data_IF_344573650590
#
_entry.id   IF_344573650590
#
_cell.length_a   1.000
_cell.length_b   1.000
_cell.length_c   1.000
_cell.angle_alpha   90.00
_cell.angle_beta   90.00
_cell.angle_gamma   90.00
#
_symmetry.space_group_name_H-M   'P 1'
#
loop_
_entity.id
_entity.type
_entity.pdbx_description
1 polymer ?
#
# COMPACT_ATOMS: atom_id res chain seq x y z
N UNK A 1 -18.87 4.61 17.96
CA UNK A 1 -18.61 3.90 17.45
C UNK A 1 -17.11 4.99 16.82
N UNK A 2 -16.02 4.57 16.63
CA UNK A 2 -15.13 5.08 15.91
C UNK A 2 -14.93 4.04 14.38
N UNK A 3 -14.23 4.69 13.72
CA UNK A 3 -13.97 4.21 12.12
C UNK A 3 -13.38 3.07 12.34
N UNK A 4 -13.90 1.57 11.67
CA UNK A 4 -13.14 0.85 11.75
C UNK A 4 -11.38 0.84 10.90
N UNK A 5 -10.87 0.79 11.12
CA UNK A 5 -9.06 0.75 10.06
C UNK A 5 -9.41 -0.30 9.48
N UNK A 6 -9.02 0.36 8.27
CA UNK A 6 -9.08 -0.26 6.83
C UNK A 6 -7.11 -0.54 6.69
N UNK A 7 -6.97 -1.79 7.21
CA UNK A 7 -5.52 -2.21 6.86
C UNK A 7 -4.97 -2.55 5.50
N UNK A 8 -4.31 -2.11 4.36
CA UNK A 8 -3.72 -2.93 3.75
C UNK A 8 -2.64 -3.54 3.80
N UNK A 9 -2.67 -4.45 2.55
CA UNK A 9 -1.10 -5.18 2.32
C UNK A 9 0.41 -4.44 2.69
N UNK A 10 0.44 -3.47 1.77
CA UNK A 10 1.28 -2.54 2.24
C UNK A 10 1.45 -1.47 3.20
N UNK A 11 0.89 -1.48 4.36
CA UNK A 11 0.92 -0.69 5.47
C UNK A 11 0.33 0.85 5.52
N UNK A 12 -0.67 0.55 4.37
CA UNK A 12 -1.34 2.38 4.25
C UNK A 12 -2.27 1.84 5.25
N UNK A 13 -3.14 3.03 5.27
CA UNK A 13 -4.42 2.96 5.71
C UNK A 13 -5.55 3.52 5.01
N UNK A 14 -6.48 3.08 4.58
CA UNK A 14 -7.62 3.67 3.29
C UNK A 14 -8.69 4.06 4.42
N UNK A 15 -9.01 4.29 5.99
CA UNK A 15 -9.86 4.55 6.50
C UNK A 15 -10.26 6.02 6.39
N UNK A 16 -9.17 6.71 5.76
CA UNK A 16 -9.66 7.98 5.80
C UNK A 16 -9.15 8.70 4.22
N UNK A 17 -9.00 7.60 3.75
CA UNK A 17 -8.87 7.35 2.22
C UNK A 17 -10.12 8.70 1.30
N UNK A 18 -10.29 9.42 0.29
CA UNK A 18 -11.28 10.24 0.03
C UNK A 18 -11.64 9.53 -1.21
N UNK A 19 -10.65 8.65 -1.66
CA UNK A 19 -10.84 8.22 -3.28
C UNK A 19 -11.56 6.22 -2.81
N UNK A 20 -11.38 6.04 -1.64
CA UNK A 20 -12.51 4.74 -1.28
C UNK A 20 -13.44 5.03 -1.21
N UNK A 21 -14.59 3.68 -1.63
CA UNK A 21 -15.97 4.39 -2.11
C UNK A 21 -16.21 4.88 -3.62
N UNK A 22 -15.50 5.50 -4.00
CA UNK A 22 -15.74 6.38 -5.02
C UNK A 22 -14.95 6.44 -6.75
N UNK A 23 -13.61 6.48 -6.55
CA UNK A 23 -12.93 5.82 -8.02
C UNK A 23 -12.00 4.28 -7.52
N UNK A 24 -12.06 3.87 -6.42
CA UNK A 24 -11.30 2.84 -5.49
C UNK A 24 -11.87 2.22 -4.60
N UNK A 25 -12.31 1.13 -4.96
CA UNK A 25 -13.09 -0.46 -3.97
C UNK A 25 -12.19 -0.75 -3.07
N UNK A 26 -10.84 -0.46 -2.68
CA UNK A 26 -10.20 -0.71 -1.90
C UNK A 26 -8.86 -2.42 -2.42
N UNK A 27 -8.16 -2.52 -1.95
CA UNK A 27 -6.94 -3.10 -2.54
C UNK A 27 -7.49 -4.81 -2.60
N UNK A 28 -8.05 -5.04 -1.55
CA UNK A 28 -8.86 -6.60 -1.53
C UNK A 28 -9.85 -6.71 -2.89
N UNK A 29 -10.87 -6.06 -2.21
CA UNK A 29 -12.16 -5.90 -3.72
C UNK A 29 -11.61 -5.81 -5.07
N UNK A 30 -10.59 -4.79 -5.06
CA UNK A 30 -10.30 -4.79 -7.07
C UNK A 30 -8.91 -5.27 -7.48
N UNK A 31 -8.96 -6.63 -6.26
CA UNK A 31 -7.20 -7.70 -6.49
C UNK A 31 -6.12 -6.67 -6.95
N UNK A 32 -5.85 -5.82 -6.13
CA UNK A 32 -4.42 -4.69 -6.03
C UNK A 32 -4.37 -3.64 -7.08
N UNK A 33 -6.07 -3.31 -7.34
CA UNK A 33 -6.04 -2.74 -8.63
C UNK A 33 -6.18 -0.76 -8.41
N UNK A 34 -5.59 -0.60 -7.56
CA UNK A 34 -6.22 0.88 -6.68
C UNK A 34 -6.27 2.21 -8.36
N UNK A 35 -6.90 2.85 -7.79
CA UNK A 35 -7.14 4.40 -8.76
C UNK A 35 -6.00 4.74 -9.57
N UNK A 36 -4.75 4.79 -8.44
CA UNK A 36 -3.41 5.03 -9.44
C UNK A 36 -2.68 4.24 -10.52
N UNK A 37 -3.06 3.03 -10.56
CA UNK A 37 -2.30 2.45 -11.50
C UNK A 37 -2.45 2.33 -12.79
N UNK A 38 -4.02 3.31 -13.45
CA UNK A 38 -3.77 3.74 -14.39
C UNK A 38 -2.94 5.08 -14.62
N UNK A 39 -2.34 5.90 -13.78
CA UNK A 39 -2.00 7.05 -14.20
C UNK A 39 -0.26 6.36 -14.73
N UNK A 40 0.20 5.22 -13.89
CA UNK A 40 1.21 4.66 -14.38
C UNK A 40 1.15 4.02 -15.28
N UNK A 41 0.21 3.29 -15.75
CA UNK A 41 0.10 2.20 -17.25
C UNK A 41 0.71 1.26 -16.53
N UNK A 42 0.45 0.45 -15.23
CA UNK A 42 -0.09 -0.78 -14.68
C UNK A 42 -1.06 -1.36 -14.58
N UNK A 43 -1.59 -2.33 -14.84
CA UNK A 43 -2.49 -3.23 -14.25
C UNK A 43 -3.05 -3.76 -12.99
N UNK A 44 -1.90 -3.82 -12.29
CA UNK A 44 -2.01 -4.11 -10.57
C UNK A 44 -0.57 -3.83 -9.97
N UNK A 45 -1.14 -3.22 -8.83
CA UNK A 45 0.14 -3.06 -7.52
C UNK A 45 0.97 -4.01 -7.64
N UNK A 46 2.40 -3.63 -7.77
CA UNK A 46 3.85 -4.84 -7.67
C UNK A 46 3.76 -4.83 -6.34
N UNK A 47 3.41 -4.19 -5.27
CA UNK A 47 3.30 -4.95 -4.05
C UNK A 47 2.52 -5.69 -3.45
N UNK A 48 1.21 -5.30 -3.75
CA UNK A 48 -0.14 -5.94 -4.15
C UNK A 48 0.08 -7.51 -4.32
N UNK A 49 0.71 -7.42 -5.67
CA UNK A 49 0.97 -9.19 -6.38
C UNK A 49 1.41 -9.64 -5.77
N UNK A 50 3.21 -9.33 -5.22
CA UNK A 50 4.03 -9.75 -4.53
C UNK A 50 3.63 -10.81 -3.16
N UNK A 51 2.70 -9.67 -2.99
CA UNK A 51 2.11 -10.08 -1.09
C UNK A 51 1.26 -11.00 -1.22
N UNK A 52 0.12 -10.70 -2.17
CA UNK A 52 -0.84 -11.22 -1.75
C UNK A 52 -0.38 -13.00 -2.54
N UNK A 53 -0.18 -12.55 -3.77
CA UNK A 53 -0.14 -13.61 -4.86
C UNK A 53 1.28 -14.25 -5.11
N UNK A 54 2.38 -13.96 -4.48
CA UNK A 54 3.25 -14.46 -5.00
C UNK A 54 3.85 -15.21 -3.63
N UNK A 55 3.84 -14.39 -2.80
CA UNK A 55 4.76 -14.72 -1.48
C UNK A 55 3.66 -15.06 -0.34
N UNK A 56 2.00 -14.84 -0.47
CA UNK A 56 0.96 -15.39 -0.05
C UNK A 56 0.87 -15.01 1.43
N UNK A 57 1.49 -13.61 1.46
CA UNK A 57 1.49 -13.34 3.02
C UNK A 57 -0.07 -11.91 3.17
N UNK A 58 0.06 -12.13 4.79
CA UNK A 58 -1.01 -11.24 5.15
C UNK A 58 -0.87 -9.81 5.02
N UNK A 59 0.62 -9.41 4.73
CA UNK A 59 0.43 -8.18 4.60
C UNK A 59 2.51 -8.12 4.64
N UNK A 60 2.80 -7.12 3.88
CA UNK A 60 4.20 -6.82 3.59
C UNK A 60 5.09 -6.91 4.90
N UNK A 61 4.30 -6.90 6.12
CA UNK A 61 5.50 -6.61 7.65
C UNK A 61 5.98 -7.84 8.16
N UNK A 62 5.34 -9.17 7.49
CA UNK A 62 6.30 -10.55 7.53
C UNK A 62 6.90 -10.91 6.29
N UNK A 63 7.40 -9.92 5.71
CA UNK A 63 8.23 -9.98 4.27
C UNK A 63 9.90 -9.84 5.29
N UNK A 64 10.90 -11.06 4.83
CA UNK A 64 12.08 -10.62 5.74
C UNK A 64 12.65 -9.16 4.93
N UNK A 65 12.40 -9.41 3.59
CA UNK A 65 12.45 -7.50 2.64
C UNK A 65 12.00 -6.89 2.86
N UNK A 66 11.16 -6.81 3.83
CA UNK A 66 10.47 -5.50 3.86
C UNK A 66 11.17 -4.11 4.47
N UNK A 67 12.06 -2.97 4.44
CA UNK A 67 11.51 -2.59 3.09
C UNK A 67 11.95 -2.77 1.65
N UNK A 68 11.06 -2.94 0.50
CA UNK A 68 11.99 -3.12 -0.35
C UNK A 68 11.40 -2.69 -1.44
N UNK A 69 12.41 -2.31 -2.78
CA UNK A 69 12.35 -1.76 -3.51
C UNK A 69 10.68 -1.48 -4.14
N UNK A 70 9.58 -1.92 -4.56
CA UNK A 70 8.72 -2.33 -4.58
C UNK A 70 7.90 -0.59 -4.26
N UNK A 71 7.98 -0.35 -2.75
CA UNK A 71 8.26 0.63 -2.16
C UNK A 71 8.21 2.29 -2.86
N UNK A 72 9.85 1.89 -2.99
CA UNK A 72 10.42 3.18 -3.92
C UNK A 72 10.11 3.58 -5.50
N UNK A 73 9.46 2.43 -6.06
CA UNK A 73 8.90 2.57 -7.45
C UNK A 73 8.12 3.30 -7.65
N UNK A 74 7.38 3.89 -7.32
CA UNK A 74 6.10 4.74 -7.76
C UNK A 74 5.90 5.77 -6.34
N UNK A 75 6.25 6.71 -6.69
CA UNK A 75 5.88 8.25 -5.54
C UNK A 75 4.95 8.89 -5.95
N UNK A 76 4.14 9.55 -5.48
CA UNK A 76 3.46 11.05 -5.90
C UNK A 76 4.15 11.62 -6.49
N UNK A 77 3.94 12.00 -7.73
CA UNK A 77 4.71 13.10 -8.23
C UNK A 77 4.60 14.49 -7.87
N UNK A 78 3.93 15.24 -5.97
CA UNK A 78 3.84 16.23 -5.84
C UNK A 78 4.67 15.93 -4.90
N UNK A 79 4.99 14.72 -4.01
CA UNK A 79 5.80 14.92 -2.84
C UNK A 79 7.15 15.10 -2.98
N UNK A 80 7.74 15.87 -2.06
CA UNK A 80 9.23 15.93 -1.90
C UNK A 80 10.47 14.57 -1.65
N UNK A 81 11.44 14.51 -1.89
CA UNK A 81 12.00 12.82 -1.39
C UNK A 81 12.03 12.62 0.04
N UNK A 82 12.25 13.93 0.55
CA UNK A 82 12.32 13.95 2.64
C UNK A 82 10.39 13.41 2.93
N UNK A 83 9.93 13.54 2.53
CA UNK A 83 8.33 13.17 2.51
C UNK A 83 8.31 12.16 1.78
N UNK A 84 8.66 11.40 1.05
CA UNK A 84 8.99 10.02 0.26
C UNK A 84 9.35 9.08 1.73
N UNK A 85 10.33 9.47 1.72
CA UNK A 85 11.47 8.63 2.90
C UNK A 85 10.45 9.02 4.13
N UNK A 86 10.20 9.99 4.89
CA UNK A 86 9.47 9.65 5.96
C UNK A 86 8.01 8.87 6.01
N UNK A 87 7.16 9.02 4.63
CA UNK A 87 6.52 7.64 4.23
C UNK A 87 6.79 6.21 4.51
N UNK A 88 8.12 5.87 3.90
CA UNK A 88 8.32 4.59 4.14
C UNK A 88 8.69 4.18 5.06
N UNK A 89 9.71 4.88 6.41
CA UNK A 89 10.12 4.90 8.09
C UNK A 89 8.77 4.35 8.29
N UNK A 90 7.63 5.54 7.76
CA UNK A 90 6.22 5.30 8.57
C UNK A 90 5.43 3.79 8.54
N UNK A 91 5.25 3.50 7.02
CA UNK A 91 4.73 2.48 6.75
C UNK A 91 5.79 1.18 7.05
N UNK A 92 6.91 0.90 7.10
CA UNK A 92 7.54 0.11 7.74
C UNK A 92 7.29 -0.04 9.54
N UNK A 93 7.22 1.16 10.07
CA UNK A 93 7.14 1.16 11.37
C UNK A 93 5.72 0.27 11.62
N UNK A 94 4.57 0.98 10.98
CA UNK A 94 3.26 0.55 11.21
C UNK A 94 3.10 -1.49 10.69
N UNK A 95 4.02 -1.50 9.67
CA UNK A 95 3.72 -3.05 9.20
C UNK A 95 4.57 -3.70 10.25
N UNK A 96 5.76 -3.68 10.70
CA UNK A 96 6.77 -4.41 11.61
C UNK A 96 5.78 -4.86 13.14
N UNK A 97 4.57 -3.42 13.23
CA UNK A 97 3.56 -3.63 14.69
C UNK A 97 2.85 -4.68 14.13
N UNK A 98 2.29 -4.94 13.02
CA UNK A 98 1.09 -6.06 12.76
C UNK A 98 1.44 -7.24 13.04
N UNK A 99 0.95 -8.11 13.85
CA UNK A 99 0.80 -9.30 14.57
C UNK A 99 0.59 -10.50 12.98
#
# INVERSE_FOLDING_TARGET
MGKKKIETVCGYSCSDCDHLGTECEGCVTNHGRPFWTQFVGIVTCPIYECCAHDRKLPHCGRCPDLVCERFARFKDPGMSDEEAAAGLIRMEQELRSRK
#
